data_IF_369674101050
#
_entry.id   IF_369674101050
#
_cell.length_a   1.000
_cell.length_b   1.000
_cell.length_c   1.000
_cell.angle_alpha   90.00
_cell.angle_beta   90.00
_cell.angle_gamma   90.00
#
_symmetry.space_group_name_H-M   'P 1'
#
loop_
_entity.id
_entity.type
_entity.pdbx_description
1 polymer ?
#
# COMPACT_ATOMS: atom_id res chain seq x y z
N UNK A 1 -4.08 -14.03 3.81
CA UNK A 1 -2.75 -13.79 3.45
C UNK A 1 -2.29 -12.37 2.98
N UNK A 2 -2.01 -11.58 2.76
CA UNK A 2 -1.51 -10.31 2.10
C UNK A 2 -0.79 -10.73 0.70
N UNK A 3 -1.11 -10.02 -0.21
CA UNK A 3 -0.55 -9.21 -1.22
C UNK A 3 0.51 -8.38 -1.94
N UNK A 4 1.17 -8.53 -2.68
CA UNK A 4 2.13 -7.56 -2.89
C UNK A 4 2.34 -7.67 -4.13
N UNK A 5 2.17 -6.38 -4.87
CA UNK A 5 1.80 -5.91 -6.53
C UNK A 5 3.25 -4.68 -6.82
N UNK A 6 4.29 -4.63 -7.70
CA UNK A 6 5.02 -3.80 -7.93
C UNK A 6 5.67 -3.53 -9.26
N UNK A 7 5.42 -2.45 -9.94
CA UNK A 7 5.34 -2.55 -11.67
C UNK A 7 6.02 -0.98 -11.86
N UNK A 8 6.83 -1.21 -12.67
CA UNK A 8 7.76 -0.29 -13.18
C UNK A 8 7.51 -0.52 -15.42
N UNK A 9 7.06 0.62 -15.49
CA UNK A 9 6.57 0.63 -16.81
C UNK A 9 6.53 2.18 -17.57
N UNK A 10 6.72 1.81 -19.20
CA UNK A 10 6.38 3.08 -19.67
C UNK A 10 4.88 3.67 -20.15
N UNK A 11 4.24 2.21 -19.80
CA UNK A 11 2.96 2.95 -19.33
C UNK A 11 2.45 2.82 -18.18
N UNK A 12 1.30 3.95 -17.65
CA UNK A 12 0.33 3.99 -16.75
C UNK A 12 -0.18 3.15 -15.93
N UNK A 13 0.57 2.97 -14.86
CA UNK A 13 0.57 1.78 -14.03
C UNK A 13 -0.30 1.25 -13.01
N UNK A 14 -1.16 2.32 -12.60
CA UNK A 14 -2.55 2.35 -11.82
C UNK A 14 -3.53 1.01 -12.02
N UNK A 15 -4.33 1.56 -13.15
CA UNK A 15 -5.13 0.45 -13.64
C UNK A 15 -4.73 -1.18 -13.34
N UNK A 16 -3.44 -1.50 -13.58
CA UNK A 16 -2.82 -2.90 -13.71
C UNK A 16 -2.01 -3.17 -12.18
N UNK A 17 -1.96 -2.14 -11.30
CA UNK A 17 -2.02 -2.71 -9.68
C UNK A 17 -3.06 -3.37 -9.40
N UNK A 18 -4.25 -2.05 -9.68
CA UNK A 18 -5.51 -2.21 -9.46
C UNK A 18 -6.08 -3.71 -10.16
N UNK A 19 -5.76 -4.20 -11.33
CA UNK A 19 -6.62 -5.47 -12.02
C UNK A 19 -5.18 -6.57 -10.91
N UNK A 20 -4.10 -6.60 -10.59
CA UNK A 20 -3.52 -7.37 -10.15
C UNK A 20 -4.01 -7.75 -8.14
N UNK A 21 -4.18 -6.75 -7.74
CA UNK A 21 -4.35 -6.48 -6.15
C UNK A 21 -6.02 -7.23 -6.42
N UNK A 22 -6.96 -7.38 -7.15
CA UNK A 22 -7.96 -7.84 -7.60
C UNK A 22 -8.11 -9.16 -7.93
N UNK A 23 -7.00 -9.58 -8.26
CA UNK A 23 -6.49 -11.10 -8.48
C UNK A 23 -6.08 -11.76 -6.89
N UNK A 24 -5.52 -10.86 -6.21
CA UNK A 24 -5.09 -11.40 -4.99
C UNK A 24 -6.15 -11.50 -3.50
N UNK A 25 -7.14 -11.13 -4.24
CA UNK A 25 -8.26 -10.49 -3.11
C UNK A 25 -8.55 -12.37 -2.67
N UNK A 26 -8.60 -13.49 -3.17
CA UNK A 26 -8.91 -14.64 -3.20
C UNK A 26 -8.22 -15.08 -1.92
N UNK A 27 -6.79 -14.34 -1.39
CA UNK A 27 -6.15 -15.03 0.18
C UNK A 27 -6.55 -13.99 1.18
N UNK A 28 -7.94 -13.26 1.12
CA UNK A 28 -8.40 -12.60 1.82
C UNK A 28 -7.94 -10.53 1.96
N UNK A 29 -8.96 -10.25 2.45
CA UNK A 29 -9.06 -8.91 2.48
C UNK A 29 -9.37 -7.73 3.92
N UNK A 30 -8.80 -7.23 4.14
CA UNK A 30 -9.55 -6.03 5.16
C UNK A 30 -9.18 -4.81 4.83
N UNK A 31 -7.77 -4.28 3.97
CA UNK A 31 -7.46 -3.12 3.88
C UNK A 31 -6.93 -3.20 2.62
N UNK A 32 -6.71 -1.80 1.97
CA UNK A 32 -5.88 -2.09 0.74
C UNK A 32 -5.20 -0.70 -0.21
N UNK A 33 -4.18 -0.50 -0.51
CA UNK A 33 -3.67 0.81 -0.63
C UNK A 33 -2.72 0.65 -2.08
N UNK A 34 -1.92 1.55 -2.36
CA UNK A 34 -1.11 1.31 -3.39
C UNK A 34 -0.73 3.10 -3.78
N UNK A 35 0.70 3.02 -3.60
CA UNK A 35 1.66 4.44 -4.30
C UNK A 35 2.05 4.67 -5.45
N UNK A 36 2.46 5.61 -6.00
CA UNK A 36 2.90 5.78 -7.62
C UNK A 36 3.94 6.75 -6.98
N UNK A 37 4.68 6.86 -8.02
CA UNK A 37 5.81 7.95 -8.28
C UNK A 37 5.11 8.58 -9.29
N UNK A 38 5.27 9.95 -9.26
CA UNK A 38 4.88 11.12 -10.24
C UNK A 38 5.40 12.13 -10.28
N UNK A 39 6.15 12.86 -11.17
CA UNK A 39 6.67 13.97 -11.37
C UNK A 39 7.79 14.36 -10.13
N UNK A 40 8.65 12.99 -9.20
CA UNK A 40 9.31 13.20 -8.19
C UNK A 40 8.40 13.03 -6.93
N UNK A 41 7.47 13.07 -6.99
CA UNK A 41 6.45 12.79 -5.70
C UNK A 41 5.89 11.55 -5.31
N UNK A 42 5.93 11.01 -4.30
CA UNK A 42 5.10 9.83 -3.91
C UNK A 42 4.22 10.18 -3.54
N UNK A 43 2.60 9.65 -4.30
CA UNK A 43 1.27 9.83 -4.73
C UNK A 43 0.52 8.60 -3.41
N UNK A 44 -0.37 8.53 -2.73
CA UNK A 44 -0.85 7.48 -1.98
C UNK A 44 -2.19 7.10 -1.70
N UNK A 45 -2.86 6.16 -1.76
CA UNK A 45 -4.23 6.45 -1.65
C UNK A 45 -4.23 4.77 -0.90
N UNK A 46 -5.11 4.71 0.48
CA UNK A 46 -5.63 3.59 1.28
C UNK A 46 -6.65 3.57 1.68
N UNK A 47 -7.22 2.31 1.32
CA UNK A 47 -8.84 2.19 2.18
C UNK A 47 -8.80 1.00 2.65
N UNK A 48 -9.82 0.85 3.93
CA UNK A 48 -10.34 0.04 4.53
C UNK A 48 -11.62 -0.92 3.43
N UNK A 49 -11.41 -2.30 3.51
CA UNK A 49 -12.02 -2.91 2.61
C UNK A 49 -11.76 -3.74 1.32
N UNK A 50 -12.75 -3.91 0.73
CA UNK A 50 -12.29 -4.51 -1.08
C UNK A 50 -11.33 -3.50 -1.74
N UNK A 51 -10.59 -3.96 -2.57
CA UNK A 51 -10.41 -3.14 -3.71
C UNK A 51 -11.18 -2.30 -4.30
N UNK A 52 -12.20 -3.02 -4.60
CA UNK A 52 -13.42 -1.73 -5.35
C UNK A 52 -13.06 -0.81 -4.60
N UNK A 53 -13.03 -0.39 -3.39
CA UNK A 53 -13.46 0.80 -2.80
C UNK A 53 -11.92 1.70 -2.84
N UNK A 54 -11.07 0.95 -2.95
CA UNK A 54 -9.84 1.24 -3.58
C UNK A 54 -9.55 2.54 -4.82
N UNK A 55 -10.35 1.32 -5.65
CA UNK A 55 -10.39 1.56 -7.14
C UNK A 55 -11.73 3.34 -7.11
N UNK A 56 -12.07 2.98 -6.41
CA UNK A 56 -13.37 4.36 -6.52
C UNK A 56 -12.27 5.50 -5.61
N UNK A 57 -11.77 5.51 -4.70
CA UNK A 57 -11.35 6.42 -4.27
C UNK A 57 -10.18 6.85 -5.23
N UNK A 58 -9.43 6.34 -5.78
CA UNK A 58 -8.37 6.59 -6.77
C UNK A 58 -8.95 7.14 -7.87
N UNK A 59 -9.96 6.80 -8.57
CA UNK A 59 -11.06 7.70 -9.72
C UNK A 59 -11.24 9.03 -9.26
N UNK A 60 -11.49 9.13 -8.16
CA UNK A 60 -11.69 10.66 -7.45
C UNK A 60 -10.11 11.53 -6.82
N UNK A 61 -9.25 11.13 -7.09
CA UNK A 61 -8.11 11.11 -6.79
C UNK A 61 -6.66 11.52 -7.63
N UNK A 62 -7.07 10.86 -8.89
CA UNK A 62 -6.52 10.69 -10.46
C UNK A 62 -5.18 10.51 -10.32
N UNK A 63 -4.96 9.31 -9.00
CA UNK A 63 -3.15 9.18 -8.98
C UNK A 63 -3.14 8.26 -10.35
N UNK A 64 -1.73 8.58 -10.34
CA UNK A 64 -1.11 7.99 -11.97
C UNK A 64 0.28 7.74 -11.85
N UNK A 65 1.23 7.58 -12.32
CA UNK A 65 2.46 7.24 -12.91
C UNK A 65 3.36 5.81 -13.66
N UNK A 66 4.42 6.15 -13.38
CA UNK A 66 5.23 4.45 -14.33
C UNK A 66 5.94 4.11 -13.50
N UNK A 67 5.94 4.23 -12.06
CA UNK A 67 6.62 3.14 -11.20
C UNK A 67 5.26 3.22 -9.75
N UNK A 68 5.04 1.92 -9.14
CA UNK A 68 3.76 2.13 -8.53
C UNK A 68 4.73 0.85 -7.75
N UNK A 69 3.32 0.54 -6.14
CA UNK A 69 3.64 -0.62 -6.03
C UNK A 69 1.88 -0.24 -5.01
N UNK A 70 1.42 -1.84 -4.71
CA UNK A 70 -0.22 -2.11 -4.42
C UNK A 70 0.47 -3.16 -3.35
N UNK A 71 -0.78 -3.28 -2.35
CA UNK A 71 -0.76 -3.90 -1.50
C UNK A 71 -2.21 -4.41 -0.86
N UNK A 72 -2.91 -5.29 -0.59
CA UNK A 72 -3.72 -6.14 -0.47
C UNK A 72 -3.46 -7.44 1.42
N UNK A 73 -4.17 -5.96 2.22
CA UNK A 73 -3.93 -6.33 3.93
C UNK A 73 -4.61 -7.64 4.11
N UNK A 74 -4.42 -8.70 4.60
CA UNK A 74 -5.51 -9.64 5.54
C UNK A 74 -4.36 -9.48 7.25
N UNK A 75 -5.30 -8.50 8.12
CA UNK A 75 -4.52 -8.18 9.07
C UNK A 75 -4.32 -9.75 10.00
N UNK A 76 -3.28 -9.57 10.42
CA UNK A 76 -2.49 -10.78 11.45
C UNK A 76 -2.84 -9.93 12.86
N UNK A 77 -1.63 -8.88 12.95
CA UNK A 77 -1.57 -7.84 13.83
C UNK A 77 -2.00 -6.46 13.30
N UNK A 78 -3.13 -5.69 14.61
CA UNK A 78 -3.30 -4.44 14.31
C UNK A 78 -4.85 -4.43 13.99
N UNK A 79 -5.74 -3.45 13.82
CA UNK A 79 -6.52 -3.25 13.50
C UNK A 79 -7.23 -3.40 12.14
N UNK A 80 -8.27 -3.89 11.24
CA UNK A 80 -8.08 -3.36 10.21
C UNK A 80 -8.67 -1.46 9.96
N UNK A 81 -7.85 -1.05 9.28
CA UNK A 81 -8.05 0.45 8.76
C UNK A 81 -7.37 0.92 7.92
N UNK A 82 -7.45 1.54 7.04
CA UNK A 82 -6.72 2.58 6.53
C UNK A 82 -5.27 3.21 7.00
N UNK A 83 -5.15 3.56 7.77
CA UNK A 83 -4.33 3.56 9.12
C UNK A 83 -3.23 2.42 8.69
N UNK A 84 -3.71 1.40 9.26
CA UNK A 84 -3.02 0.20 9.23
C UNK A 84 -2.76 -0.20 8.08
N UNK A 85 -3.49 0.21 6.51
CA UNK A 85 -3.05 -0.20 5.55
C UNK A 85 -1.56 -0.27 4.57
N UNK A 86 -1.06 -0.71 4.03
CA UNK A 86 0.51 -0.53 3.05
C UNK A 86 -0.33 0.17 1.81
N UNK A 87 0.83 0.70 1.16
CA UNK A 87 2.01 1.26 1.62
C UNK A 87 1.98 2.41 2.91
N UNK A 88 3.26 1.83 3.32
CA UNK A 88 3.56 3.24 4.41
C UNK A 88 4.27 4.34 4.19
N UNK A 89 3.96 5.53 3.55
CA UNK A 89 4.88 6.21 3.38
C UNK A 89 5.59 7.19 4.18
N UNK A 90 6.46 7.49 3.96
CA UNK A 90 7.59 9.11 4.38
C UNK A 90 7.89 10.05 3.14
N UNK A 91 8.56 10.99 3.22
CA UNK A 91 8.47 12.08 2.02
C UNK A 91 9.12 11.56 0.63
N UNK A 92 9.88 10.55 1.19
CA UNK A 92 10.78 10.00 0.07
C UNK A 92 10.93 8.57 -0.28
N UNK A 93 10.13 8.06 0.81
CA UNK A 93 10.28 6.54 0.68
C UNK A 93 8.36 6.05 0.75
N UNK A 94 8.29 5.17 -0.19
CA UNK A 94 6.79 4.04 0.46
C UNK A 94 7.45 2.66 -0.01
N UNK A 95 6.66 2.03 1.40
CA UNK A 95 6.68 0.64 1.85
C UNK A 95 5.87 -0.36 1.16
N UNK A 96 5.69 -1.88 1.20
CA UNK A 96 5.00 -2.12 1.15
C UNK A 96 5.19 -3.79 2.14
N UNK A 97 5.14 -4.17 3.15
CA UNK A 97 5.54 -5.47 3.78
C UNK A 97 4.67 -6.61 4.11
N UNK A 98 5.00 -7.90 3.72
CA UNK A 98 4.22 -9.42 4.19
C UNK A 98 4.99 -9.25 5.35
N UNK A 99 4.58 -9.49 6.54
CA UNK A 99 4.75 -10.34 7.53
C UNK A 99 4.71 -9.48 8.90
N UNK A 100 5.88 -9.90 10.03
CA UNK A 100 5.89 -9.32 11.06
C UNK A 100 7.31 -8.71 11.62
N UNK A 101 7.64 -8.11 12.22
CA UNK A 101 8.70 -7.27 12.62
C UNK A 101 8.96 -7.58 14.31
N UNK A 102 9.17 -8.64 14.51
CA UNK A 102 9.12 -9.36 15.93
C UNK A 102 9.71 -8.35 16.92
N UNK A 103 10.70 -7.64 16.36
CA UNK A 103 10.89 -6.77 17.64
C UNK A 103 10.92 -5.36 17.25
N UNK A 104 9.67 -5.02 16.59
CA UNK A 104 9.31 -3.49 16.42
C UNK A 104 9.35 -2.71 17.14
N UNK A 105 8.69 -3.21 18.91
CA UNK A 105 8.81 -2.06 20.07
C UNK A 105 10.19 -1.35 20.31
N UNK A 106 11.48 -2.39 20.44
CA UNK A 106 12.60 -2.36 20.56
C UNK A 106 13.08 -1.46 18.96
N UNK A 107 13.10 -1.59 18.11
CA UNK A 107 13.35 -0.46 16.77
C UNK A 107 12.81 0.58 17.38
N UNK A 108 11.33 0.72 17.92
CA UNK A 108 10.30 2.29 17.79
C UNK A 108 11.37 3.03 18.56
N UNK A 109 11.28 2.05 19.57
CA UNK A 109 12.13 3.23 21.08
C UNK A 109 13.14 3.75 20.44
N UNK A 110 14.02 3.13 20.03
CA UNK A 110 15.79 3.57 19.25
C UNK A 110 15.38 4.19 18.36
N UNK A 111 14.30 4.73 17.44
CA UNK A 111 14.35 5.12 16.21
C UNK A 111 13.49 6.74 17.12
N UNK A 112 12.67 6.39 17.69
CA UNK A 112 12.29 7.82 18.99
C UNK A 112 13.13 8.18 19.51
N UNK A 113 14.49 7.82 20.39
CA UNK A 113 15.16 7.96 20.98
C UNK A 113 16.00 9.09 19.87
N UNK A 114 16.21 8.73 18.52
CA UNK A 114 16.93 9.20 17.92
C UNK A 114 16.54 10.78 17.20
N UNK A 115 15.37 10.90 17.11
CA UNK A 115 14.33 11.69 16.82
C UNK A 115 13.80 11.50 15.48
#
# INVERSE_FOLDING_TARGET
MCGIVGITSSKEVTPRIISSLKKLEYRGYDSAGLATLSNGNINEVKCEGRVDALEKNILQTKISGFIGIGHVRWATHGKPSSINAHPHSSEDVSVVHNGIIENSTILKKLLENKG
#
